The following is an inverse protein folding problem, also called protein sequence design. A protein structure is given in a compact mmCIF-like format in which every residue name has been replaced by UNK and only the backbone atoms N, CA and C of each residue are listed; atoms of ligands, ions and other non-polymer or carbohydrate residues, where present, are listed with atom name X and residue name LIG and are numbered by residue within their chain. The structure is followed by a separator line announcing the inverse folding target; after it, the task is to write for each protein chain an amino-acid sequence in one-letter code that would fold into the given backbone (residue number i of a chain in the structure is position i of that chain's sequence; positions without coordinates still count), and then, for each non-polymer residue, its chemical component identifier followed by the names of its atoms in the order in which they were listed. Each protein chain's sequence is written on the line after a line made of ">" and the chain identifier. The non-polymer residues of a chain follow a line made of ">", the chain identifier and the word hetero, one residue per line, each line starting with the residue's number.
data_IF_366220653678
#
_entry.id   IF_366220653678
#
_cell.length_a   1.000
_cell.length_b   1.000
_cell.length_c   1.000
_cell.angle_alpha   90.00
_cell.angle_beta   90.00
_cell.angle_gamma   90.00
#
_symmetry.space_group_name_H-M   'P 1'
#
loop_
_entity.id
_entity.type
_entity.pdbx_description
1 polymer ?
#
# COMPACT_ATOMS: atom_id res chain seq x y z
N UNK A 1 -13.75 -11.99 -6.22
CA UNK A 1 -12.84 -12.53 -7.43
C UNK A 1 -11.19 -12.17 -7.48
N UNK A 2 -10.20 -12.03 -7.59
CA UNK A 2 -8.68 -11.71 -7.28
C UNK A 2 -8.39 -11.06 -8.99
N UNK A 3 -8.17 -10.67 -9.70
CA UNK A 3 -6.98 -10.42 -10.88
C UNK A 3 -6.04 -9.52 -10.77
N UNK A 4 -4.93 -10.55 -11.69
CA UNK A 4 -3.50 -10.36 -11.06
C UNK A 4 -3.12 -9.24 -11.84
N UNK A 5 -3.87 -8.69 -12.99
CA UNK A 5 -3.84 -7.72 -14.20
C UNK A 5 -3.58 -6.41 -12.80
N UNK A 6 -3.73 -6.51 -12.13
CA UNK A 6 -4.26 -5.11 -10.96
C UNK A 6 -3.07 -5.02 -10.30
N UNK A 7 -2.36 -6.23 -9.98
CA UNK A 7 -1.05 -6.05 -8.73
C UNK A 7 -0.78 -4.59 -8.56
N UNK A 8 -0.33 -4.34 -7.99
CA UNK A 8 0.02 -2.55 -7.56
C UNK A 8 -0.58 -1.43 -7.56
N UNK A 9 -1.45 -1.59 -8.68
CA UNK A 9 -2.46 -0.61 -9.14
C UNK A 9 -3.34 0.39 -7.57
N UNK A 10 -3.57 1.63 -7.97
CA UNK A 10 -4.22 2.07 -6.92
C UNK A 10 -5.65 2.38 -8.30
N UNK A 11 -7.41 1.57 -7.81
CA UNK A 11 -8.30 1.73 -8.72
C UNK A 11 -9.64 2.58 -7.79
N UNK A 12 -10.41 3.27 -8.36
CA UNK A 12 -11.41 3.44 -8.07
C UNK A 12 -12.44 3.17 -8.81
N UNK A 13 -13.97 3.03 -8.12
CA UNK A 13 -15.51 3.02 -8.83
C UNK A 13 -15.55 4.08 -9.57
N UNK A 14 -16.17 3.60 -10.82
CA UNK A 14 -17.07 4.41 -11.39
C UNK A 14 -18.07 5.73 -10.59
N UNK A 15 -18.63 5.10 -9.51
CA UNK A 15 -19.99 5.67 -9.23
C UNK A 15 -19.51 6.27 -7.76
N UNK A 16 -18.54 5.47 -7.37
CA UNK A 16 -17.93 5.31 -5.46
C UNK A 16 -16.66 6.84 -5.45
N UNK A 17 -16.51 6.75 -4.11
CA UNK A 17 -15.24 7.97 -4.59
C UNK A 17 -14.06 7.10 -3.45
N UNK A 18 -14.58 5.76 -2.94
CA UNK A 18 -13.63 4.84 -2.18
C UNK A 18 -12.21 4.83 -3.46
N UNK A 19 -10.88 4.78 -2.85
CA UNK A 19 -9.76 4.34 -3.98
C UNK A 19 -9.02 3.29 -2.99
N UNK A 20 -8.37 2.38 -3.47
CA UNK A 20 -8.19 1.23 -3.39
C UNK A 20 -6.29 0.42 -4.09
N UNK A 21 -5.94 0.62 -2.73
CA UNK A 21 -4.57 -0.13 -3.85
C UNK A 21 -4.77 -1.86 -3.60
N UNK A 22 -4.29 -2.61 -4.75
CA UNK A 22 -4.01 -4.01 -5.08
C UNK A 22 -2.93 -4.24 -4.79
N UNK A 23 -2.87 -4.58 -3.54
CA UNK A 23 -2.43 -5.68 -2.79
C UNK A 23 -2.59 -7.31 -1.98
N UNK A 24 -1.83 -8.06 -2.56
CA UNK A 24 -2.32 -9.47 -2.24
C UNK A 24 -3.12 -10.23 -2.85
N UNK A 25 -3.09 -9.48 -4.13
CA UNK A 25 -4.67 -10.06 -4.74
C UNK A 25 -5.88 -9.58 -4.55
N UNK A 26 -5.49 -8.23 -3.26
CA UNK A 26 -6.98 -7.85 -2.80
C UNK A 26 -7.00 -6.25 -2.91
N UNK A 27 -8.29 -5.83 -2.84
CA UNK A 27 -8.16 -4.64 -2.83
C UNK A 27 -8.32 -4.02 -1.04
N UNK A 28 -7.09 -3.12 -1.19
CA UNK A 28 -6.84 -2.37 -0.05
C UNK A 28 -8.16 -0.88 0.49
N UNK A 29 -8.68 -0.81 1.35
CA UNK A 29 -9.13 0.92 1.05
C UNK A 29 -8.10 1.19 1.61
N UNK A 30 -7.70 2.32 0.92
CA UNK A 30 -7.06 3.87 1.39
C UNK A 30 -7.94 4.96 2.34
N UNK A 31 -7.61 4.78 3.57
CA UNK A 31 -8.75 5.33 4.42
C UNK A 31 -9.25 6.49 4.58
N UNK A 32 -8.31 7.75 3.95
CA UNK A 32 -8.40 8.94 3.53
C UNK A 32 -7.14 9.95 2.74
N UNK A 33 -7.42 11.09 2.77
CA UNK A 33 -6.31 11.68 1.72
C UNK A 33 -5.05 12.08 2.44
N UNK A 34 -5.03 11.89 3.89
CA UNK A 34 -3.82 12.27 4.52
C UNK A 34 -2.66 10.85 4.90
N UNK A 35 -3.59 9.33 4.66
CA UNK A 35 -3.07 8.27 4.26
C UNK A 35 -2.57 7.93 3.29
N UNK A 36 -2.96 8.70 2.08
CA UNK A 36 -3.01 8.63 0.56
C UNK A 36 -1.70 9.40 0.78
N UNK A 37 -1.57 10.42 1.20
CA UNK A 37 -0.17 11.75 0.89
C UNK A 37 0.96 10.95 1.98
N UNK A 38 0.49 9.89 3.26
CA UNK A 38 1.42 9.51 4.23
C UNK A 38 2.26 8.38 3.17
N UNK A 39 1.94 7.71 2.17
CA UNK A 39 2.34 6.51 1.74
C UNK A 39 2.75 6.86 0.17
N UNK A 40 1.91 7.29 -1.01
CA UNK A 40 2.09 7.67 -1.85
C UNK A 40 2.56 9.15 -2.31
N UNK A 41 2.37 10.40 -1.13
CA UNK A 41 2.99 11.71 -1.77
C UNK A 41 1.97 12.75 -2.05
N UNK A 42 2.18 13.86 -1.90
CA UNK A 42 1.64 14.98 -2.30
C UNK A 42 1.37 15.32 -3.13
N UNK A 43 1.85 14.83 -4.42
CA UNK A 43 1.39 14.79 -6.09
C UNK A 43 0.42 14.78 -6.52
N UNK A 44 -0.14 14.84 -8.02
CA UNK A 44 -1.33 14.11 -8.44
C UNK A 44 -1.36 12.56 -8.17
N UNK A 45 -3.17 12.41 -7.60
CA UNK A 45 -3.06 10.89 -7.57
C UNK A 45 -3.51 10.53 -8.53
N UNK A 46 -2.44 9.58 -8.32
CA UNK A 46 -2.53 8.67 -9.92
C UNK A 46 -3.64 6.94 -9.82
N UNK A 47 -5.02 7.26 -10.19
CA UNK A 47 -5.89 5.59 -10.08
C UNK A 47 -6.24 5.31 -11.31
N UNK A 48 -6.76 4.46 -11.61
CA UNK A 48 -7.40 3.92 -12.83
C UNK A 48 -9.04 3.56 -12.33
N UNK A 49 -9.84 3.87 -13.01
CA UNK A 49 -11.15 4.42 -13.15
C UNK A 49 -12.00 3.43 -13.87
N UNK A 50 -12.54 2.31 -13.04
CA UNK A 50 -13.41 0.57 -13.32
C UNK A 50 -14.49 0.91 -12.75
N UNK A 51 -15.71 0.09 -13.73
CA UNK A 51 -16.76 -0.24 -13.38
C UNK A 51 -16.74 -0.63 -11.50
N UNK A 52 -17.83 0.24 -11.03
CA UNK A 52 -18.31 -0.54 -9.48
C UNK A 52 -18.74 -2.06 -9.44
N UNK A 53 -18.85 -2.73 -10.48
CA UNK A 53 -19.27 -4.05 -10.41
C UNK A 53 -18.08 -4.40 -9.90
N UNK A 54 -16.92 -4.19 -10.47
CA UNK A 54 -15.68 -5.01 -10.40
C UNK A 54 -15.32 -4.55 -9.49
N UNK A 55 -14.99 -3.41 -8.39
CA UNK A 55 -14.69 -3.48 -7.31
C UNK A 55 -15.41 -4.04 -6.33
N UNK A 56 -17.30 -3.76 -6.17
CA UNK A 56 -17.92 -4.55 -5.35
C UNK A 56 -17.36 -6.29 -5.60
N UNK A 57 -17.42 -6.75 -6.45
CA UNK A 57 -17.25 -7.99 -6.48
C UNK A 57 -15.16 -8.63 -6.37
N UNK A 58 -14.36 -7.65 -6.19
CA UNK A 58 -12.97 -8.07 -6.11
C UNK A 58 -12.89 -8.18 -4.90
N UNK A 59 -12.04 -9.11 -4.18
CA UNK A 59 -11.60 -9.48 -3.18
C UNK A 59 -11.37 -8.44 -1.97
N UNK A 60 -11.83 -8.40 -0.79
CA UNK A 60 -11.43 -6.68 0.16
C UNK A 60 -10.32 -7.79 1.06
N UNK A 61 -9.73 -6.76 1.40
CA UNK A 61 -8.70 -6.86 2.42
C UNK A 61 -8.46 -6.02 3.56
N UNK A 62 -7.68 -5.92 4.51
CA UNK A 62 -7.41 -5.21 5.72
C UNK A 62 -7.36 -3.72 4.95
N UNK A 63 -7.94 -2.10 5.66
CA UNK A 63 -7.86 -0.75 5.08
C UNK A 63 -6.37 -0.54 5.30
N UNK A 64 -5.94 0.05 4.24
CA UNK A 64 -4.68 1.17 4.76
C UNK A 64 -4.87 1.85 5.62
N UNK A 65 -4.58 2.36 6.50
CA UNK A 65 -4.78 3.40 7.32
C UNK A 65 -3.23 4.12 8.08
N UNK A 66 -3.92 4.77 9.09
CA UNK A 66 -2.55 5.57 9.60
C UNK A 66 -1.56 4.20 10.58
N UNK A 67 -2.13 3.35 10.64
CA UNK A 67 -1.31 1.88 11.35
C UNK A 67 -0.57 1.22 10.27
N UNK A 68 -0.47 1.52 8.75
CA UNK A 68 0.03 1.29 8.04
C UNK A 68 1.12 2.05 7.21
N UNK A 69 2.31 2.35 7.74
CA UNK A 69 3.20 3.73 7.08
C UNK A 69 4.28 2.78 6.74
N UNK A 70 4.94 3.55 5.79
CA UNK A 70 6.71 3.10 5.33
C UNK A 70 7.46 3.68 6.00
N UNK A 71 8.53 2.48 6.59
CA UNK A 71 9.48 2.47 7.36
C UNK A 71 10.85 1.92 6.92
N UNK A 72 11.79 2.52 7.79
CA UNK A 72 13.52 1.95 7.79
C UNK A 72 13.98 2.04 8.98
N UNK A 73 14.85 0.67 8.97
CA UNK A 73 15.79 0.74 10.48
C UNK A 73 17.15 1.51 9.85
N UNK A 74 18.27 1.40 10.30
CA UNK A 74 19.33 1.65 10.42
C UNK A 74 20.43 1.26 9.26
N UNK A 75 20.22 1.55 8.36
CA UNK A 75 21.02 0.78 6.94
C UNK A 75 20.12 -0.22 6.19
N UNK A 76 18.94 -0.49 6.77
CA UNK A 76 17.78 -1.60 6.73
C UNK A 76 16.95 -1.09 5.33
N UNK A 77 16.42 -2.53 4.89
CA UNK A 77 15.54 -2.35 3.85
C UNK A 77 14.14 -1.45 4.18
N UNK A 78 13.43 -1.01 2.96
CA UNK A 78 12.13 -0.15 3.42
C UNK A 78 11.13 -1.29 3.48
N UNK A 79 10.20 -1.14 4.34
CA UNK A 79 9.01 -1.80 4.78
C UNK A 79 7.82 -0.99 4.86
N UNK A 80 6.51 -1.80 4.54
CA UNK A 80 5.62 -1.07 4.78
C UNK A 80 5.21 -2.24 6.12
N UNK A 81 4.48 -1.41 7.42
CA UNK A 81 3.72 -1.87 8.51
C UNK A 81 2.48 -2.03 7.77
N UNK A 82 2.35 -3.71 7.82
CA UNK A 82 0.46 -4.01 7.90
C UNK A 82 0.37 -5.21 8.60
N UNK A 83 -0.90 -4.99 9.09
CA UNK A 83 -1.41 -6.25 10.05
C UNK A 83 -0.56 -6.21 11.29
N UNK A 84 0.52 -5.14 11.94
CA UNK A 84 1.36 -5.62 12.90
C UNK A 84 2.57 -6.04 12.78
N UNK A 85 2.82 -6.37 11.02
CA UNK A 85 4.20 -6.77 11.11
C UNK A 85 4.83 -5.70 9.93
N UNK A 86 5.75 -5.78 9.77
CA UNK A 86 7.26 -5.53 8.73
C UNK A 86 6.97 -6.15 7.52
N UNK A 87 6.81 -5.89 6.46
CA UNK A 87 6.74 -6.51 5.75
C UNK A 87 7.89 -5.87 4.45
N UNK A 88 8.68 -6.46 4.39
CA UNK A 88 9.94 -6.11 3.28
C UNK A 88 9.33 -5.69 1.74
N UNK A 89 9.96 -4.69 1.17
CA UNK A 89 9.34 -4.56 0.13
C UNK A 89 10.58 -4.75 -0.97
N UNK A 90 10.61 -5.78 -1.66
CA UNK A 90 11.76 -6.69 -1.92
C UNK A 90 12.90 -5.93 -3.18
N UNK A 91 12.32 -4.62 -3.78
CA UNK A 91 13.36 -4.29 -4.70
C UNK A 91 12.50 -2.44 -4.77
N UNK A 92 13.65 -1.48 -5.35
CA UNK A 92 13.43 -0.40 -5.82
C UNK A 92 12.00 -0.37 -6.64
N UNK A 93 12.37 -1.51 -7.62
CA UNK A 93 10.86 -1.55 -8.69
C UNK A 93 9.94 -1.94 -7.64
N UNK A 94 10.19 -2.86 -7.27
CA UNK A 94 8.54 -3.28 -6.38
C UNK A 94 7.98 -1.97 -5.76
N UNK A 95 8.79 -1.44 -4.76
CA UNK A 95 8.58 0.06 -4.42
C UNK A 95 7.39 1.60 -5.41
N UNK A 96 8.18 1.39 -6.08
CA UNK A 96 7.72 2.51 -7.39
C UNK A 96 6.57 1.42 -8.29
N UNK A 97 6.56 -0.01 -8.28
CA UNK A 97 5.23 -0.30 -8.99
C UNK A 97 4.32 -0.04 -7.86
N UNK A 98 4.25 -0.17 -6.48
CA UNK A 98 2.90 -0.02 -5.74
C UNK A 98 2.75 1.46 -5.63
N UNK A 99 3.21 2.53 -6.19
CA UNK A 99 3.18 3.89 -6.21
C UNK A 99 3.81 4.58 -5.02
N UNK A 100 4.41 4.24 -4.08
CA UNK A 100 4.92 4.46 -3.03
C UNK A 100 5.77 5.49 -3.06
N UNK A 101 6.36 6.00 -2.13
CA UNK A 101 6.93 7.78 -2.13
C UNK A 101 7.95 7.47 -1.54
N UNK A 102 9.18 7.92 -1.66
CA UNK A 102 10.58 7.42 -0.86
C UNK A 102 10.40 8.42 0.22
N UNK A 103 9.94 9.73 -0.10
CA UNK A 103 9.94 10.92 0.89
C UNK A 103 9.05 10.58 1.73
N UNK A 104 8.23 9.26 1.73
CA UNK A 104 6.53 9.58 3.19
C UNK A 104 7.66 8.37 4.25
N UNK A 105 8.97 8.37 3.77
CA UNK A 105 9.47 6.75 4.24
C UNK A 105 10.10 7.25 5.98
N UNK A 106 9.55 6.54 7.10
CA UNK A 106 9.74 7.23 8.59
C UNK A 106 11.18 6.14 8.75
N UNK A 107 12.26 6.78 9.57
CA UNK A 107 13.65 6.34 9.63
C UNK A 107 13.27 6.14 11.35
N UNK A 108 13.14 4.64 11.53
CA UNK A 108 12.93 4.53 13.00
C UNK A 108 13.80 3.66 13.85
N UNK A 109 15.13 3.72 12.62
CA UNK A 109 16.77 2.62 13.49
C UNK A 109 16.12 1.56 14.05
N UNK A 110 16.40 0.88 15.01
CA UNK A 110 16.42 0.05 15.72
C UNK A 110 14.94 -0.20 16.23
N UNK A 111 14.54 0.11 16.37
CA UNK A 111 12.84 0.08 16.75
C UNK A 111 12.07 -0.49 15.74
N UNK A 112 12.49 -1.20 14.36
CA UNK A 112 12.35 -1.62 13.55
C UNK A 112 12.53 -2.82 13.59
N UNK A 113 13.48 -3.73 13.98
CA UNK A 113 13.59 -4.94 14.68
C UNK A 113 12.80 -5.61 16.25
N UNK A 114 11.88 -4.85 16.69
CA UNK A 114 10.90 -4.72 17.56
C UNK A 114 9.45 -5.90 16.94
N UNK A 115 9.60 -5.30 15.52
CA UNK A 115 8.43 -5.42 14.78
C UNK A 115 8.60 -6.69 14.34
N UNK A 116 7.36 -7.94 14.68
CA UNK A 116 7.82 -9.01 13.74
C UNK A 116 7.42 -9.08 12.02
N UNK A 117 8.33 -10.07 11.51
CA UNK A 117 8.44 -10.09 10.04
C UNK A 117 7.24 -10.63 9.83
N UNK A 118 6.60 -9.92 8.18
CA UNK A 118 5.50 -10.54 7.52
C UNK A 118 6.17 -10.70 6.19
N UNK A 119 4.90 -11.50 5.59
CA UNK A 119 5.74 -12.32 3.93
C UNK A 119 5.99 -10.53 3.18
N UNK A 120 7.20 -11.00 2.42
CA UNK A 120 7.60 -10.23 1.47
C UNK A 120 6.49 -9.69 0.44
N UNK A 121 6.59 -8.14 -0.36
CA UNK A 121 5.63 -7.54 -1.05
C UNK A 121 6.78 -7.99 -2.30
N UNK A 122 6.55 -8.30 -3.49
CA UNK A 122 7.75 -8.33 -4.63
C UNK A 122 6.67 -8.10 -5.63
#
# INVERSE_FOLDING_TARGET
>A
MSDPSFEGKHIKGDSNDAIYLVLDGKLRHVANPAVWEALFGTGEWKFQVVPQALVDNFSKGAAIDQTTPLIKGDGDPVYLIDEKKKRWISSPDVFNRYGFSWDTIKSVGSVSDLIPSGPNIN
#
